data_IF_735718412797
#
_entry.id   IF_735718412797
#
_cell.length_a   1.000
_cell.length_b   1.000
_cell.length_c   1.000
_cell.angle_alpha   90.00
_cell.angle_beta   90.00
_cell.angle_gamma   90.00
#
_symmetry.space_group_name_H-M   'P 1'
#
loop_
_entity.id
_entity.type
_entity.pdbx_description
1 polymer ?
#
# COMPACT_ATOMS: atom_id res chain seq x y z
N UNK A 1 -26.44 30.41 -9.00
CA UNK A 1 -26.77 29.88 -7.57
C UNK A 1 -25.26 29.40 -7.55
N UNK A 2 -24.33 30.16 -6.48
CA UNK A 2 -23.00 29.99 -6.49
C UNK A 2 -22.90 28.99 -5.53
N UNK A 3 -21.77 28.07 -5.76
CA UNK A 3 -21.84 26.42 -4.94
C UNK A 3 -21.33 26.79 -3.90
N UNK A 4 -21.54 26.66 -2.90
CA UNK A 4 -20.90 26.78 -1.16
C UNK A 4 -19.43 26.06 -1.60
N UNK A 5 -18.29 26.77 -1.74
CA UNK A 5 -16.59 26.15 -1.59
C UNK A 5 -16.89 26.10 0.45
N UNK A 6 -17.12 24.67 0.51
CA UNK A 6 -16.69 24.80 1.84
C UNK A 6 -15.34 24.30 2.15
N UNK A 7 -14.98 24.90 3.15
CA UNK A 7 -13.42 24.99 3.16
C UNK A 7 -13.05 24.28 4.32
N UNK A 8 -12.31 23.03 4.89
CA UNK A 8 -12.17 22.52 6.07
C UNK A 8 -10.89 22.76 6.73
N UNK A 9 -10.87 23.13 7.79
CA UNK A 9 -9.22 23.49 8.70
C UNK A 9 -8.85 22.17 8.99
N UNK A 10 -7.90 21.85 8.66
CA UNK A 10 -7.12 20.49 8.91
C UNK A 10 -6.32 20.33 9.93
N UNK A 11 -6.20 20.12 11.19
CA UNK A 11 -5.27 19.35 12.59
C UNK A 11 -4.26 18.69 11.94
N UNK A 12 -2.76 19.89 12.07
CA UNK A 12 -1.87 19.35 11.31
C UNK A 12 -0.81 18.26 12.05
N UNK A 13 -1.31 17.88 13.46
CA UNK A 13 -0.47 17.56 14.57
C UNK A 13 -0.76 16.26 15.43
N UNK A 14 -2.47 16.26 14.80
CA UNK A 14 -3.07 15.29 15.61
C UNK A 14 -2.39 13.71 15.44
N UNK A 15 -2.50 12.68 16.33
CA UNK A 15 -1.94 11.22 16.24
C UNK A 15 -1.91 11.10 15.13
N UNK A 16 -1.19 10.23 14.02
CA UNK A 16 -1.58 9.51 13.07
C UNK A 16 -1.09 8.00 12.89
N UNK A 17 -1.37 7.43 12.05
CA UNK A 17 -1.24 5.63 11.86
C UNK A 17 -0.86 5.38 10.85
N UNK A 18 0.16 5.13 10.09
CA UNK A 18 0.30 4.34 9.21
C UNK A 18 -0.48 3.21 8.40
N UNK A 19 -1.13 3.66 7.30
CA UNK A 19 -1.85 2.21 7.01
C UNK A 19 -1.86 1.77 5.06
N UNK A 20 -1.55 0.66 4.83
CA UNK A 20 -1.56 0.25 3.16
C UNK A 20 -2.98 -0.15 2.74
N UNK A 21 -3.14 -0.53 2.07
CA UNK A 21 -4.44 -0.76 1.59
C UNK A 21 -4.12 -0.87 -0.23
N UNK A 22 -4.38 -2.51 -0.70
CA UNK A 22 -4.67 -2.15 -2.32
C UNK A 22 -6.36 -2.23 -2.87
N UNK A 23 -6.51 -1.73 -3.93
CA UNK A 23 -7.70 -1.49 -4.64
C UNK A 23 -7.71 -2.08 -5.76
N UNK A 24 -8.46 -3.20 -6.12
CA UNK A 24 -8.77 -3.76 -7.38
C UNK A 24 -10.28 -3.20 -8.31
N UNK A 25 -10.81 -3.83 -9.20
CA UNK A 25 -11.97 -4.12 -9.85
C UNK A 25 -12.84 -4.19 -8.92
N UNK A 26 -12.80 -5.78 -8.32
CA UNK A 26 -13.37 -6.75 -7.50
C UNK A 26 -13.48 -6.74 -5.79
N UNK A 27 -12.24 -6.24 -5.56
CA UNK A 27 -11.94 -6.62 -3.64
C UNK A 27 -10.54 -5.35 -3.64
N UNK A 28 -11.11 -5.26 -2.32
CA UNK A 28 -9.94 -4.36 -1.40
C UNK A 28 -9.41 -5.49 -0.57
N UNK A 29 -8.39 -5.05 -0.42
CA UNK A 29 -6.80 -5.73 0.76
C UNK A 29 -6.61 -4.78 1.32
N UNK A 30 -7.06 -4.89 2.84
CA UNK A 30 -6.14 -4.26 3.86
C UNK A 30 -7.78 -3.91 4.84
N UNK A 31 -7.58 -2.84 5.43
CA UNK A 31 -6.12 -1.98 5.53
C UNK A 31 -5.47 -2.82 6.50
N UNK A 32 -4.51 -2.62 6.10
CA UNK A 32 -3.20 -3.04 7.31
C UNK A 32 -2.55 -2.15 8.10
N UNK A 33 -2.65 -1.87 9.10
CA UNK A 33 -1.90 -1.07 9.80
C UNK A 33 -0.62 -1.35 10.14
N UNK A 34 0.72 -0.57 10.56
CA UNK A 34 1.63 -0.65 10.72
C UNK A 34 1.75 -0.12 12.35
N UNK A 35 2.54 -1.10 12.91
CA UNK A 35 2.82 -0.78 14.49
C UNK A 35 4.05 0.47 14.23
N UNK A 36 4.60 0.60 13.20
CA UNK A 36 6.07 1.63 13.71
C UNK A 36 5.34 3.05 12.88
N UNK A 37 6.13 4.00 13.18
CA UNK A 37 5.23 5.40 12.81
C UNK A 37 6.49 5.41 11.81
N UNK A 38 7.65 4.79 11.39
CA UNK A 38 7.93 5.15 9.46
C UNK A 38 8.67 3.94 8.75
N UNK A 39 7.74 3.90 7.84
CA UNK A 39 7.73 2.28 7.08
C UNK A 39 9.39 2.52 6.55
N UNK A 40 10.16 1.67 6.86
CA UNK A 40 10.64 1.61 5.33
C UNK A 40 11.11 0.37 4.82
N UNK A 41 12.16 0.05 3.47
CA UNK A 41 11.31 -1.16 3.04
C UNK A 41 11.64 -2.62 3.34
N UNK A 42 12.00 -2.69 4.33
CA UNK A 42 12.46 -4.28 5.41
C UNK A 42 10.56 -4.30 5.53
N UNK A 43 9.97 -3.33 6.53
CA UNK A 43 8.68 -3.06 7.03
C UNK A 43 7.55 -3.60 5.81
N UNK A 44 7.84 -2.41 4.69
CA UNK A 44 7.25 -2.39 3.48
C UNK A 44 7.47 -4.31 3.29
N UNK A 45 7.97 -4.72 3.10
CA UNK A 45 8.42 -5.76 2.37
C UNK A 45 7.73 -7.05 3.17
N UNK A 46 7.65 -7.16 4.64
CA UNK A 46 6.98 -8.39 5.71
C UNK A 46 6.11 -7.94 5.39
N UNK A 47 5.43 -6.68 5.31
CA UNK A 47 3.56 -6.78 5.02
C UNK A 47 3.80 -7.09 3.93
N UNK A 48 4.08 -7.02 2.71
CA UNK A 48 4.13 -6.95 1.21
C UNK A 48 3.81 -9.16 1.91
N UNK A 49 4.93 -9.67 1.88
CA UNK A 49 5.14 -11.25 2.58
C UNK A 49 4.03 -11.89 2.89
N UNK A 50 3.62 -11.43 3.91
CA UNK A 50 3.38 -11.85 5.26
C UNK A 50 1.59 -12.07 5.29
N UNK A 51 1.15 -10.50 4.50
CA UNK A 51 -0.09 -10.07 4.32
C UNK A 51 -0.72 -9.77 2.81
N UNK A 52 -0.22 -8.91 2.31
CA UNK A 52 -0.59 -8.28 1.20
C UNK A 52 -0.58 -9.71 -0.08
N UNK A 53 0.77 -9.93 -0.43
CA UNK A 53 0.75 -11.22 -1.78
C UNK A 53 -0.50 -12.40 -1.61
N UNK A 54 -0.07 -12.79 -0.67
CA UNK A 54 -0.79 -14.44 -0.27
C UNK A 54 -2.21 -14.10 -0.58
N UNK A 55 -3.10 -12.77 -0.37
CA UNK A 55 -4.19 -12.54 -0.72
C UNK A 55 -4.21 -12.06 -1.80
N UNK A 56 -3.88 -11.30 -2.29
CA UNK A 56 -3.82 -11.19 -4.04
C UNK A 56 -3.68 -12.24 -4.63
N UNK A 57 -2.98 -13.48 -4.55
CA UNK A 57 -2.71 -14.70 -5.04
C UNK A 57 -4.25 -15.68 -4.92
N UNK A 58 -4.70 -15.56 -3.54
CA UNK A 58 -5.56 -16.54 -3.40
C UNK A 58 -7.06 -16.09 -4.28
N UNK A 59 -7.16 -14.44 -4.60
CA UNK A 59 -8.23 -13.99 -5.21
C UNK A 59 -8.26 -13.38 -6.65
N UNK A 60 -7.44 -13.39 -7.25
CA UNK A 60 -7.23 -12.75 -8.03
C UNK A 60 -5.31 -13.36 -8.87
N UNK A 61 -5.38 -14.59 -9.57
CA UNK A 61 -3.79 -15.41 -9.99
C UNK A 61 -3.18 -14.43 -11.26
N UNK A 62 -4.09 -13.55 -12.05
CA UNK A 62 -4.10 -12.34 -12.75
C UNK A 62 -3.65 -10.93 -12.39
N UNK A 63 -2.93 -10.62 -11.27
CA UNK A 63 -2.57 -9.67 -10.73
C UNK A 63 -1.50 -8.21 -11.64
N UNK A 64 -1.67 -7.20 -12.40
CA UNK A 64 -0.71 -6.29 -12.27
C UNK A 64 -0.60 -5.45 -10.90
N UNK A 65 0.64 -5.53 -10.44
CA UNK A 65 1.13 -5.21 -9.19
C UNK A 65 1.25 -3.48 -9.52
N UNK A 66 0.68 -2.79 -9.07
CA UNK A 66 0.92 -0.94 -9.08
C UNK A 66 1.22 -0.35 -7.67
N UNK A 67 2.40 0.52 -7.87
CA UNK A 67 2.45 1.34 -6.45
C UNK A 67 3.56 2.59 -6.90
N UNK A 68 3.94 3.66 -6.20
CA UNK A 68 4.01 4.49 -6.35
C UNK A 68 5.56 4.63 -6.18
N UNK A 69 6.33 5.73 -6.15
CA UNK A 69 7.59 5.79 -6.38
C UNK A 69 8.22 6.36 -4.58
N UNK A 70 7.57 5.99 -3.80
CA UNK A 70 7.87 6.21 -2.51
C UNK A 70 9.84 5.61 -2.03
N UNK A 71 10.39 6.02 -1.28
CA UNK A 71 11.38 5.62 -0.86
C UNK A 71 11.63 4.18 -0.40
N UNK A 72 10.42 3.48 0.54
CA UNK A 72 10.67 2.16 0.93
C UNK A 72 10.45 1.44 -0.68
N UNK A 73 9.45 1.15 -1.42
CA UNK A 73 8.98 0.80 -2.78
C UNK A 73 10.28 0.36 -3.15
N UNK A 74 11.02 1.48 -3.62
CA UNK A 74 11.98 1.30 -4.72
C UNK A 74 13.39 0.44 -3.68
N UNK A 75 13.45 -0.10 -2.57
CA UNK A 75 14.31 -0.80 -1.90
C UNK A 75 14.68 -1.95 -2.80
N UNK A 76 16.08 -2.61 -3.02
CA UNK A 76 16.39 -4.03 -3.95
C UNK A 76 15.61 -4.83 -3.35
N UNK A 77 15.70 -5.19 -1.98
CA UNK A 77 14.69 -6.43 -1.64
C UNK A 77 13.35 -6.51 -1.97
N UNK A 78 12.27 -5.34 -1.96
CA UNK A 78 11.17 -5.30 -1.99
C UNK A 78 10.97 -5.57 -4.09
N UNK A 79 11.78 -5.21 -4.80
CA UNK A 79 12.01 -4.95 -6.04
C UNK A 79 12.18 -6.15 -6.33
N UNK A 80 12.87 -7.32 -5.69
CA UNK A 80 13.24 -8.65 -6.19
C UNK A 80 12.67 -9.40 -5.86
N UNK A 81 11.81 -9.12 -4.38
CA UNK A 81 10.72 -9.85 -4.35
C UNK A 81 9.46 -10.03 -5.21
N UNK A 82 9.48 -8.46 -5.83
CA UNK A 82 7.56 -8.23 -6.37
C UNK A 82 8.22 -8.72 -7.29
N UNK A 83 9.30 -8.85 -8.35
CA UNK A 83 9.69 -9.01 -9.71
C UNK A 83 9.42 -10.78 -9.86
N UNK A 84 9.62 -11.64 -8.84
CA UNK A 84 9.91 -13.10 -8.84
C UNK A 84 7.93 -13.24 -8.46
N UNK A 85 7.48 -12.35 -7.95
CA UNK A 85 6.03 -12.71 -7.53
C UNK A 85 5.00 -12.39 -8.82
N UNK A 86 5.42 -10.92 -9.33
CA UNK A 86 4.74 -10.46 -10.43
C UNK A 86 5.31 -9.59 -11.60
N UNK A 87 6.53 -11.28 -12.19
CA UNK A 87 7.00 -10.71 -13.74
C UNK A 87 6.58 -9.85 -14.33
N UNK A 88 5.31 -9.99 -14.77
CA UNK A 88 4.44 -8.55 -16.06
C UNK A 88 4.44 -7.91 -15.33
N UNK A 89 4.38 -6.95 -14.31
CA UNK A 89 4.48 -5.99 -13.85
C UNK A 89 4.25 -4.60 -14.52
#
# INVERSE_FOLDING_TARGET
MATAHNYRELERDSPKVNVWCALSHTEVIGPFFFAETTINSVTYLDMLEMYAVPQMQQHQPDVIFQQDGAPPHWGMIVRDFLDENFPDR
#
